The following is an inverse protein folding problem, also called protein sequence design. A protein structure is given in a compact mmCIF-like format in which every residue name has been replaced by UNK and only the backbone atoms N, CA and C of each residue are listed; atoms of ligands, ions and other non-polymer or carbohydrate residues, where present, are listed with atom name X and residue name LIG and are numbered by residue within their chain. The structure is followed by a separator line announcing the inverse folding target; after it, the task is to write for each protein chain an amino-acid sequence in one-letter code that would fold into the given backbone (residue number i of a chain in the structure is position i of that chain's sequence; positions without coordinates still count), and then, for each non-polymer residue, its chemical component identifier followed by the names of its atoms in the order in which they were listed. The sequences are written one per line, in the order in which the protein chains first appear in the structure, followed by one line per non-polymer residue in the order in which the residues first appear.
data_IF_316002796956
#
_entry.id   IF_316002796956
#
_cell.length_a   1.000
_cell.length_b   1.000
_cell.length_c   1.000
_cell.angle_alpha   90.00
_cell.angle_beta   90.00
_cell.angle_gamma   90.00
#
_symmetry.space_group_name_H-M   'P 1'
#
loop_
_entity.id
_entity.type
_entity.pdbx_description
1 polymer ?
#
# COMPACT_ATOMS: atom_id res chain seq x y z
N UNK A 1 20.34 -11.42 -5.23
CA UNK A 1 19.23 -11.45 -5.41
C UNK A 1 18.42 -10.97 -6.57
N UNK A 2 17.98 -11.16 -6.98
CA UNK A 2 17.00 -10.44 -8.70
C UNK A 2 15.74 -10.10 -7.77
N UNK A 3 15.90 -8.77 -7.87
CA UNK A 3 14.55 -8.10 -6.95
C UNK A 3 13.68 -7.32 -8.81
N UNK A 4 12.31 -7.67 -8.50
CA UNK A 4 11.49 -6.93 -9.24
C UNK A 4 10.84 -5.75 -8.70
N UNK A 5 10.75 -4.81 -9.11
CA UNK A 5 10.41 -3.51 -8.64
C UNK A 5 8.91 -2.78 -9.66
N UNK A 6 7.93 -2.44 -9.09
CA UNK A 6 6.93 -1.79 -9.74
C UNK A 6 7.16 -0.39 -9.60
N UNK A 7 7.46 0.63 -10.39
CA UNK A 7 7.33 1.95 -10.30
C UNK A 7 6.21 2.46 -11.03
N UNK A 8 5.48 3.69 -10.80
CA UNK A 8 4.52 4.25 -11.19
C UNK A 8 6.14 5.73 -11.54
N UNK A 9 5.90 6.12 -13.02
CA UNK A 9 6.66 7.30 -13.50
C UNK A 9 5.95 8.20 -14.81
N UNK A 10 6.36 9.08 -15.08
CA UNK A 10 5.97 10.17 -15.84
C UNK A 10 7.10 10.09 -16.94
N UNK A 11 6.85 9.98 -18.18
CA UNK A 11 7.85 9.86 -19.52
C UNK A 11 8.08 11.21 -19.84
N UNK A 12 8.89 12.28 -19.24
CA UNK A 12 9.74 13.57 -19.81
C UNK A 12 9.20 13.94 -21.20
N UNK A 13 9.36 12.95 -22.23
CA UNK A 13 9.21 13.13 -23.23
C UNK A 13 7.80 13.21 -24.16
N UNK A 14 6.75 12.43 -23.52
CA UNK A 14 5.50 12.29 -23.77
C UNK A 14 4.90 12.77 -22.97
N UNK A 15 5.30 13.03 -21.99
CA UNK A 15 4.13 13.08 -20.87
C UNK A 15 3.34 12.38 -19.63
N UNK A 16 2.99 11.24 -20.44
CA UNK A 16 2.48 10.07 -20.33
C UNK A 16 3.07 9.11 -18.97
N UNK A 17 1.79 8.47 -18.07
CA UNK A 17 2.30 8.21 -17.08
C UNK A 17 2.04 6.49 -17.32
N UNK A 18 2.80 5.77 -16.93
CA UNK A 18 2.88 3.96 -16.84
C UNK A 18 3.43 3.77 -15.46
N UNK A 19 2.91 2.28 -15.28
CA UNK A 19 3.54 1.79 -14.14
C UNK A 19 4.26 0.13 -15.12
N UNK A 20 5.37 0.62 -15.22
CA UNK A 20 6.52 -0.92 -15.50
C UNK A 20 7.19 -1.55 -14.37
N UNK A 21 7.46 -2.68 -14.75
CA UNK A 21 8.39 -3.51 -13.92
C UNK A 21 9.75 -3.70 -14.10
N UNK A 22 10.11 -3.14 -13.29
CA UNK A 22 12.09 -2.96 -13.71
C UNK A 22 13.01 -3.87 -12.50
N UNK A 23 13.77 -4.73 -13.45
CA UNK A 23 14.56 -5.38 -12.61
C UNK A 23 15.75 -5.11 -12.00
N UNK A 24 16.20 -5.16 -11.00
CA UNK A 24 17.61 -5.01 -10.58
C UNK A 24 18.71 -5.08 -11.49
N UNK A 25 18.89 -5.77 -12.12
CA UNK A 25 19.92 -6.40 -12.81
C UNK A 25 20.35 -5.70 -14.49
N UNK A 26 19.00 -5.36 -14.95
CA UNK A 26 19.40 -4.33 -16.55
C UNK A 26 18.39 -3.19 -17.05
N UNK A 27 18.47 -1.91 -17.02
CA UNK A 27 17.61 -1.06 -16.78
C UNK A 27 16.68 -0.89 -18.34
N UNK A 28 17.47 -1.63 -19.35
CA UNK A 28 16.46 -1.58 -20.61
C UNK A 28 15.31 -2.36 -20.76
N UNK A 29 15.01 -3.79 -19.80
CA UNK A 29 13.81 -4.79 -19.81
C UNK A 29 12.70 -3.93 -18.59
N UNK A 30 12.28 -3.09 -19.42
CA UNK A 30 11.21 -1.92 -19.22
C UNK A 30 9.43 -2.40 -19.74
N UNK A 31 8.72 -3.33 -18.74
CA UNK A 31 7.63 -4.22 -19.50
C UNK A 31 6.84 -3.09 -19.14
N UNK A 32 6.04 -2.76 -19.36
CA UNK A 32 4.66 -2.03 -19.28
C UNK A 32 3.71 -2.86 -18.53
N UNK A 33 2.93 -2.19 -17.56
CA UNK A 33 2.01 -3.20 -16.81
C UNK A 33 0.45 -2.49 -17.28
N UNK A 34 0.71 -1.42 -16.53
CA UNK A 34 -0.39 -0.41 -16.63
C UNK A 34 0.10 0.71 -17.38
N UNK A 35 -1.39 1.47 -18.30
CA UNK A 35 -1.00 2.90 -18.73
C UNK A 35 -1.74 3.91 -18.56
N UNK A 36 -1.00 4.29 -17.28
CA UNK A 36 -1.53 5.31 -16.11
C UNK A 36 -0.57 5.79 -14.90
N UNK A 37 -1.02 7.01 -14.18
CA UNK A 37 -0.62 7.59 -12.89
C UNK A 37 -1.20 6.50 -12.06
N UNK A 38 -0.04 5.70 -11.46
CA UNK A 38 -0.62 5.24 -10.12
C UNK A 38 -0.04 5.54 -8.83
N UNK A 39 -1.00 6.27 -8.26
CA UNK A 39 -0.83 6.77 -6.45
C UNK A 39 -0.22 6.12 -5.88
N UNK A 40 -0.97 4.98 -5.79
CA UNK A 40 -0.05 3.78 -4.91
C UNK A 40 -0.11 2.62 -5.77
N UNK A 41 0.51 1.75 -5.33
CA UNK A 41 0.35 0.18 -6.28
C UNK A 41 1.03 -1.00 -5.23
N UNK A 42 0.36 -1.87 -5.47
CA UNK A 42 0.57 -3.41 -4.39
C UNK A 42 0.60 -4.40 -5.31
N UNK A 43 1.24 -5.69 -4.75
CA UNK A 43 1.46 -6.56 -5.65
C UNK A 43 1.73 -8.08 -5.08
N UNK A 44 1.03 -9.01 -6.02
CA UNK A 44 1.53 -10.64 -5.18
C UNK A 44 1.66 -10.90 -6.13
N UNK A 45 2.40 -12.90 -6.10
CA UNK A 45 3.38 -13.43 -6.55
C UNK A 45 2.65 -14.39 -6.36
N UNK A 46 2.74 -16.10 -7.52
CA UNK A 46 2.16 -16.84 -6.83
C UNK A 46 3.01 -18.05 -6.54
N UNK A 47 4.49 -17.61 -5.92
CA UNK A 47 5.53 -18.49 -5.78
C UNK A 47 6.20 -18.14 -4.80
N UNK A 48 6.61 -19.03 -3.83
CA UNK A 48 7.37 -18.61 -2.35
C UNK A 48 8.65 -19.41 -3.20
N UNK A 49 9.76 -17.92 -2.94
CA UNK A 49 11.03 -18.52 -2.49
C UNK A 49 11.40 -19.48 -4.19
N UNK A 50 11.47 -18.43 -5.31
CA UNK A 50 12.87 -19.32 -6.00
C UNK A 50 12.80 -18.27 -7.58
N UNK A 51 13.96 -17.08 -7.61
CA UNK A 51 13.85 -16.47 -8.92
C UNK A 51 12.78 -15.69 -9.32
N UNK A 52 13.35 -14.29 -9.82
CA UNK A 52 11.86 -13.07 -10.50
C UNK A 52 10.86 -13.98 -11.02
N UNK A 53 9.77 -13.83 -10.09
CA UNK A 53 8.60 -14.29 -10.32
C UNK A 53 7.85 -12.77 -10.41
N UNK A 54 7.49 -12.77 -12.08
CA UNK A 54 6.23 -11.94 -12.33
C UNK A 54 5.19 -11.80 -10.94
N UNK A 55 4.98 -10.28 -11.03
CA UNK A 55 3.75 -10.15 -9.84
C UNK A 55 2.29 -10.83 -10.95
N UNK A 56 1.65 -11.80 -10.10
CA UNK A 56 0.50 -12.62 -10.72
C UNK A 56 -0.63 -11.85 -10.84
N UNK A 57 -0.81 -10.98 -9.44
CA UNK A 57 -1.97 -9.76 -9.16
C UNK A 57 -0.94 -8.19 -8.99
N UNK A 58 -1.35 -6.98 -9.81
CA UNK A 58 -1.35 -6.21 -9.59
C UNK A 58 -2.34 -5.49 -8.77
N UNK A 59 -2.54 -4.53 -7.70
CA UNK A 59 -3.42 -3.42 -7.29
C UNK A 59 -3.29 -1.96 -7.29
N UNK A 60 -3.67 -1.63 -8.04
CA UNK A 60 -3.36 0.10 -7.51
C UNK A 60 -4.71 1.31 -7.35
N UNK A 61 -4.00 2.62 -6.92
CA UNK A 61 -5.17 3.39 -6.88
C UNK A 61 -4.63 4.17 -8.64
N UNK A 62 -5.43 4.51 -8.94
CA UNK A 62 -5.40 5.36 -10.30
C UNK A 62 -6.70 6.15 -10.23
N UNK A 63 -7.18 7.89 -10.43
CA UNK A 63 -7.96 8.36 -10.41
C UNK A 63 -8.79 8.18 -9.06
N UNK A 64 -8.70 7.86 -8.15
CA UNK A 64 -9.18 7.36 -7.04
C UNK A 64 -9.94 6.69 -7.41
N UNK A 65 -9.67 5.50 -7.90
CA UNK A 65 -10.13 4.25 -7.92
C UNK A 65 -9.14 3.07 -7.39
N UNK A 66 -9.48 1.82 -6.83
CA UNK A 66 -9.02 0.91 -6.48
C UNK A 66 -9.20 -0.28 -7.44
N UNK A 67 -8.18 -0.53 -8.47
CA UNK A 67 -8.23 -1.40 -9.63
C UNK A 67 -7.41 -2.31 -9.26
N UNK A 68 -7.58 -3.66 -10.13
CA UNK A 68 -6.98 -4.93 -9.84
C UNK A 68 -6.96 -5.12 -11.52
N UNK A 69 -5.39 -4.98 -11.79
CA UNK A 69 -5.17 -5.32 -13.10
C UNK A 69 -4.42 -6.77 -13.51
N UNK A 70 -4.71 -6.91 -14.76
CA UNK A 70 -4.15 -8.04 -15.49
C UNK A 70 -3.03 -8.06 -15.81
N UNK A 71 -2.12 -9.23 -15.36
CA UNK A 71 -0.54 -9.58 -15.84
C UNK A 71 -0.96 -10.82 -16.92
N UNK A 72 0.47 -10.58 -17.05
CA UNK A 72 0.54 -12.04 -18.24
C UNK A 72 0.68 -13.43 -17.71
N UNK A 73 0.64 -13.12 -16.70
CA UNK A 73 0.49 -14.93 -15.38
C UNK A 73 -1.04 -14.50 -15.20
N UNK A 74 -2.29 -13.67 -14.86
CA UNK A 74 -3.32 -14.03 -14.55
C UNK A 74 -4.69 -14.31 -15.66
N UNK A 75 -3.80 -14.49 -16.64
CA UNK A 75 -4.92 -14.81 -17.93
C UNK A 75 -5.30 -16.14 -17.98
N UNK A 76 -4.24 -17.14 -16.97
CA UNK A 76 -4.57 -18.34 -16.43
C UNK A 76 -5.50 -18.52 -15.11
N UNK A 77 -5.48 -17.29 -14.54
CA UNK A 77 -5.78 -17.69 -12.81
C UNK A 77 -7.53 -17.17 -12.81
N UNK A 78 -8.01 -17.99 -13.96
CA UNK A 78 -9.68 -17.84 -14.06
C UNK A 78 -10.54 -16.00 -13.72
N UNK A 79 -9.37 -14.99 -13.89
CA UNK A 79 -9.86 -13.79 -13.52
C UNK A 79 -10.09 -13.31 -14.82
N UNK A 80 -10.03 -13.79 -15.99
CA UNK A 80 -10.36 -13.36 -17.52
C UNK A 80 -9.63 -12.27 -18.35
N UNK A 81 -8.31 -11.48 -17.26
CA UNK A 81 -8.42 -10.29 -17.46
C UNK A 81 -6.97 -10.48 -17.97
N UNK A 82 -6.42 -9.84 -19.69
CA UNK A 82 -5.58 -10.08 -20.15
C UNK A 82 -4.75 -8.75 -19.95
N UNK A 83 -3.34 -8.35 -20.07
CA UNK A 83 -2.34 -7.26 -19.84
C UNK A 83 -3.26 -6.10 -20.25
N UNK A 84 -3.10 -5.15 -19.20
CA UNK A 84 -3.43 -3.64 -19.28
C UNK A 84 -5.19 -3.75 -18.86
N UNK A 85 -5.94 -4.56 -18.88
CA UNK A 85 -6.80 -5.02 -18.71
C UNK A 85 -7.05 -4.68 -17.22
N UNK A 86 -8.17 -4.45 -16.56
CA UNK A 86 -8.50 -3.62 -15.04
C UNK A 86 -9.86 -4.37 -14.51
N UNK A 87 -10.09 -4.38 -13.69
CA UNK A 87 -11.30 -4.82 -12.63
C UNK A 87 -11.53 -3.62 -11.49
N UNK A 88 -12.41 -3.17 -11.39
CA UNK A 88 -12.60 -1.44 -10.38
C UNK A 88 -12.88 -2.66 -9.18
N UNK A 89 -12.16 -2.90 -8.17
CA UNK A 89 -12.90 -3.08 -6.70
C UNK A 89 -13.64 -2.20 -5.95
N UNK A 90 -13.15 -0.78 -5.97
CA UNK A 90 -14.06 0.37 -5.79
C UNK A 90 -13.98 1.25 -6.63
N UNK A 91 -14.68 2.16 -7.16
CA UNK A 91 -15.04 3.30 -7.85
C UNK A 91 -14.94 4.73 -7.67
N UNK A 92 -14.43 5.37 -8.77
CA UNK A 92 -14.16 6.77 -8.21
C UNK A 92 -15.49 7.54 -7.46
N UNK A 93 -15.08 8.09 -6.06
CA UNK A 93 -16.17 8.49 -5.10
C UNK A 93 -15.74 9.85 -5.15
N UNK A 94 -16.71 10.82 -4.83
CA UNK A 94 -15.93 12.07 -3.91
C UNK A 94 -15.77 11.41 -2.34
N UNK A 95 -16.49 10.86 -1.92
CA UNK A 95 -16.52 10.69 -0.38
C UNK A 95 -15.75 9.85 0.13
N UNK A 96 -14.69 9.29 -0.74
CA UNK A 96 -13.40 8.80 -0.67
C UNK A 96 -11.87 9.62 -1.11
N UNK A 97 -11.09 9.19 -0.40
CA UNK A 97 -9.61 9.75 -0.64
C UNK A 97 -8.80 8.31 -0.69
N UNK A 98 -8.69 8.02 -1.67
CA UNK A 98 -7.23 6.64 -1.57
C UNK A 98 -6.40 6.44 -1.78
N UNK A 99 -5.23 6.76 -0.81
CA UNK A 99 -3.96 7.13 -0.69
C UNK A 99 -3.04 6.14 -0.87
N UNK A 100 -3.09 4.93 -0.55
CA UNK A 100 -1.99 4.50 -0.05
C UNK A 100 -2.92 2.71 -0.28
N UNK A 101 -2.29 1.50 -0.77
CA UNK A 101 -2.68 0.08 -0.74
C UNK A 101 -1.63 -0.44 -0.32
N UNK A 102 -1.67 -1.71 0.47
CA UNK A 102 -0.99 -2.56 0.91
C UNK A 102 -1.30 -4.48 0.71
N UNK A 103 -0.13 -4.98 0.13
CA UNK A 103 -0.48 -6.43 0.47
C UNK A 103 0.88 -6.88 1.05
N UNK A 104 0.61 -7.83 1.98
CA UNK A 104 1.69 -8.55 2.40
C UNK A 104 1.28 -10.42 2.29
N UNK A 105 1.99 -10.59 1.31
CA UNK A 105 1.61 -12.23 0.85
C UNK A 105 2.16 -13.20 2.07
N UNK A 106 3.07 -12.60 2.92
CA UNK A 106 3.57 -13.49 3.77
C UNK A 106 2.85 -13.17 5.47
N UNK A 107 1.66 -12.76 5.10
CA UNK A 107 0.99 -12.86 6.23
C UNK A 107 0.18 -14.07 6.39
N UNK A 108 -0.33 -15.03 7.46
CA UNK A 108 -1.14 -16.07 7.67
C UNK A 108 -2.95 -15.71 7.19
N UNK A 109 -3.14 -14.46 7.03
CA UNK A 109 -4.08 -14.38 5.85
C UNK A 109 -4.01 -13.00 5.37
N UNK A 110 -3.20 -13.13 4.12
CA UNK A 110 -3.08 -11.84 3.54
C UNK A 110 -4.29 -11.50 2.80
N UNK A 111 -4.49 -10.18 3.10
CA UNK A 111 -6.16 -8.71 3.24
C UNK A 111 -5.27 -7.82 1.90
N UNK A 112 -5.51 -7.37 1.13
CA UNK A 112 -5.65 -6.04 0.66
C UNK A 112 -5.99 -4.93 1.31
N UNK A 113 -4.75 -4.40 2.09
CA UNK A 113 -5.44 -3.13 2.89
C UNK A 113 -5.50 -1.27 1.80
N UNK A 114 -6.29 -0.57 2.23
CA UNK A 114 -6.47 0.93 1.68
C UNK A 114 -6.53 1.81 2.73
N UNK A 115 -5.79 2.81 2.80
CA UNK A 115 -5.95 4.34 3.27
C UNK A 115 -7.08 4.88 3.00
N UNK A 116 -8.06 5.27 3.64
CA UNK A 116 -8.92 6.26 2.94
C UNK A 116 -8.72 7.62 3.67
N UNK A 117 -7.99 8.42 3.36
CA UNK A 117 -7.48 9.65 4.10
C UNK A 117 -8.80 10.99 4.39
N UNK A 118 -10.09 10.62 3.37
CA UNK A 118 -10.89 11.71 3.61
C UNK A 118 -11.79 11.32 4.80
N UNK A 119 -11.87 10.07 4.92
CA UNK A 119 -12.33 9.20 6.43
C UNK A 119 -11.72 9.07 7.39
N UNK A 120 -10.64 9.12 7.29
CA UNK A 120 -9.58 8.71 8.38
C UNK A 120 -9.32 7.41 8.94
N UNK A 121 -9.98 6.51 7.65
CA UNK A 121 -10.19 5.18 7.86
C UNK A 121 -8.93 4.03 7.07
N UNK A 122 -9.35 2.73 7.80
CA UNK A 122 -8.62 1.84 6.56
C UNK A 122 -9.55 0.76 6.45
N UNK A 123 -9.51 0.08 5.11
CA UNK A 123 -10.03 -0.90 4.77
C UNK A 123 -9.54 -2.02 4.84
N UNK A 124 -9.95 -3.26 4.65
CA UNK A 124 -9.42 -4.64 4.11
C UNK A 124 -10.14 -5.13 3.12
N UNK A 125 -9.82 -5.57 2.04
CA UNK A 125 -10.33 -6.56 1.17
C UNK A 125 -9.39 -8.06 1.25
N UNK A 126 -10.52 -9.01 0.96
CA UNK A 126 -9.91 -10.79 0.23
C UNK A 126 -9.91 -10.76 -0.92
N UNK A 127 -8.90 -10.42 -1.42
CA UNK A 127 -8.52 -10.22 -2.66
C UNK A 127 -8.91 -11.90 -3.48
N UNK A 128 -8.27 -12.83 -2.43
CA UNK A 128 -8.14 -14.43 -3.11
C UNK A 128 -8.66 -15.41 -2.93
N UNK A 129 -9.21 -15.52 -1.31
CA UNK A 129 -10.65 -16.30 -1.25
C UNK A 129 -11.63 -16.40 -2.01
N UNK A 130 -12.32 -15.75 -2.48
CA UNK A 130 -13.40 -15.76 -3.14
C UNK A 130 -13.95 -16.08 -4.54
N UNK A 131 -12.62 -16.20 -5.04
CA UNK A 131 -12.76 -16.13 -6.87
C UNK A 131 -13.10 -14.87 -7.23
N UNK A 132 -12.24 -13.76 -7.60
CA UNK A 132 -12.65 -12.61 -8.28
C UNK A 132 -14.58 -11.85 -7.80
N UNK A 133 -15.43 -12.52 -6.79
CA UNK A 133 -16.70 -12.17 -6.56
C UNK A 133 -16.67 -11.25 -4.93
N UNK A 134 -16.23 -10.04 -5.52
CA UNK A 134 -16.78 -9.10 -4.35
C UNK A 134 -16.51 -8.99 -2.73
N UNK A 135 -15.53 -9.57 -2.14
CA UNK A 135 -15.38 -9.45 -1.05
C UNK A 135 -15.69 -8.05 -0.36
N UNK A 136 -16.64 -7.88 0.65
CA UNK A 136 -16.95 -6.55 1.05
C UNK A 136 -16.10 -6.17 2.25
N UNK A 137 -15.45 -4.55 1.48
CA UNK A 137 -14.88 -3.78 2.16
C UNK A 137 -14.99 -4.15 3.62
N UNK A 138 -13.90 -4.04 4.97
CA UNK A 138 -14.32 -4.23 6.15
C UNK A 138 -13.45 -3.27 6.73
N UNK A 139 -13.92 -2.46 7.83
CA UNK A 139 -13.07 -1.49 8.03
C UNK A 139 -12.31 -2.25 9.79
N UNK A 140 -11.16 -2.00 9.44
CA UNK A 140 -10.38 -2.53 10.26
C UNK A 140 -9.43 -1.33 11.38
N UNK A 141 -9.26 0.06 11.21
CA UNK A 141 -8.44 0.73 11.54
C UNK A 141 -9.21 2.08 11.44
N UNK A 142 -9.27 3.01 12.73
CA UNK A 142 -9.79 3.88 12.94
C UNK A 142 -11.72 3.70 13.04
N UNK A 143 -12.09 5.07 13.15
CA UNK A 143 -14.06 4.94 13.72
C UNK A 143 -14.33 4.94 12.66
N UNK A 144 -15.69 4.78 12.45
CA UNK A 144 -17.19 4.15 11.58
C UNK A 144 -17.41 6.06 11.42
N UNK A 145 -17.13 7.04 12.42
CA UNK A 145 -17.47 8.32 12.31
C UNK A 145 -16.73 9.12 11.47
N UNK A 146 -15.56 8.83 11.18
CA UNK A 146 -14.26 9.33 10.17
C UNK A 146 -13.81 10.57 10.55
N UNK A 147 -14.19 10.88 11.48
CA UNK A 147 -13.32 11.88 12.37
C UNK A 147 -12.01 11.98 12.33
N UNK A 148 -11.37 12.89 12.50
CA UNK A 148 -9.98 13.10 12.56
C UNK A 148 -9.50 13.44 14.04
N UNK A 149 -8.88 12.54 15.02
CA UNK A 149 -8.57 12.57 16.40
C UNK A 149 -7.38 11.94 16.67
N UNK A 150 -6.90 12.48 17.44
CA UNK A 150 -5.81 11.93 17.65
C UNK A 150 -6.00 11.42 19.37
N UNK A 151 -6.45 10.42 19.31
CA UNK A 151 -6.69 9.01 20.39
C UNK A 151 -6.43 7.96 20.19
N UNK A 152 -6.80 6.82 20.55
CA UNK A 152 -6.79 5.68 20.56
C UNK A 152 -7.40 4.88 19.38
N UNK A 153 -8.72 5.31 19.13
CA UNK A 153 -9.60 4.86 18.82
C UNK A 153 -9.70 5.76 17.20
N UNK A 154 -9.08 6.55 17.23
CA UNK A 154 -9.25 7.17 15.51
C UNK A 154 -8.04 7.72 14.71
N UNK A 155 -7.96 7.74 13.31
CA UNK A 155 -6.58 7.84 12.62
C UNK A 155 -6.69 9.61 12.54
N UNK A 156 -5.60 10.02 12.47
CA UNK A 156 -5.78 11.69 12.46
C UNK A 156 -5.03 11.79 11.10
N UNK A 157 -5.49 12.35 10.01
CA UNK A 157 -5.33 12.32 8.47
C UNK A 157 -4.21 11.07 8.04
N UNK A 158 -4.67 9.97 7.93
CA UNK A 158 -3.44 8.58 7.85
C UNK A 158 -3.49 8.51 6.30
N UNK A 159 -2.13 8.65 5.80
CA UNK A 159 -1.49 8.44 4.21
C UNK A 159 -1.56 7.37 3.59
N UNK A 160 -0.43 6.45 4.57
CA UNK A 160 -0.10 5.46 4.06
C UNK A 160 -0.14 3.97 4.86
N UNK A 161 -0.58 2.79 4.39
CA UNK A 161 -0.25 1.14 5.07
C UNK A 161 0.86 0.31 4.49
N UNK A 162 0.96 -0.52 5.53
CA UNK A 162 1.66 -1.44 5.70
C UNK A 162 1.12 -2.67 6.65
N UNK A 163 0.89 -4.04 6.07
CA UNK A 163 0.51 -4.85 7.00
C UNK A 163 1.95 -5.88 6.87
N UNK A 164 2.36 -6.15 8.29
CA UNK A 164 2.98 -7.42 8.63
C UNK A 164 2.85 -8.00 10.25
N UNK A 165 3.31 -9.67 9.77
CA UNK A 165 2.64 -10.34 10.86
C UNK A 165 1.48 -9.96 11.83
N UNK A 166 -0.24 -9.82 10.58
CA UNK A 166 -1.30 -9.86 10.94
C UNK A 166 -1.53 -8.34 11.73
N UNK A 167 -0.64 -7.71 11.62
CA UNK A 167 -0.58 -6.60 12.04
C UNK A 167 -0.74 -5.06 11.00
N UNK A 168 -1.28 -4.37 10.70
CA UNK A 168 -1.16 -3.15 10.19
C UNK A 168 -0.24 -2.12 10.75
N UNK A 169 0.15 -1.31 9.98
CA UNK A 169 0.97 -0.03 10.25
C UNK A 169 0.60 0.87 9.76
N UNK A 170 0.08 1.77 10.43
CA UNK A 170 -0.55 3.04 9.83
C UNK A 170 0.24 4.44 9.81
N UNK A 171 0.59 4.55 8.88
CA UNK A 171 1.59 6.44 9.02
C UNK A 171 0.28 7.50 8.53
N UNK A 172 0.06 8.46 9.54
CA UNK A 172 -0.81 9.76 10.01
C UNK A 172 -0.30 10.60 10.43
N UNK A 173 -0.38 11.97 9.77
CA UNK A 173 0.22 13.45 10.87
C UNK A 173 -0.43 12.98 12.44
N UNK A 174 0.49 13.78 13.01
CA UNK A 174 0.44 14.22 14.27
C UNK A 174 -0.41 15.53 14.68
N UNK A 175 -0.88 15.41 16.15
CA UNK A 175 -1.38 16.56 16.54
C UNK A 175 -0.79 17.32 17.66
N UNK A 176 -0.27 18.44 17.35
CA UNK A 176 0.51 19.42 18.68
C UNK A 176 0.72 21.01 18.02
N UNK A 177 1.02 21.90 19.03
CA UNK A 177 1.66 23.34 18.75
C UNK A 177 2.18 23.45 17.99
N UNK A 178 3.40 22.56 17.66
CA UNK A 178 4.51 22.19 16.80
C UNK A 178 4.34 21.10 15.30
N UNK A 179 3.12 21.28 15.08
CA UNK A 179 2.58 20.18 14.29
C UNK A 179 2.68 20.39 12.30
N UNK A 180 3.44 21.15 12.78
CA UNK A 180 3.79 21.31 11.04
C UNK A 180 4.68 20.26 10.33
N UNK A 181 4.15 19.52 9.97
CA UNK A 181 4.84 18.55 9.64
C UNK A 181 5.68 17.48 10.39
N UNK A 182 4.90 17.06 11.26
CA UNK A 182 5.06 16.14 12.38
C UNK A 182 4.02 14.79 11.90
N UNK A 183 4.92 13.25 11.38
CA UNK A 183 4.34 12.49 11.44
C UNK A 183 4.59 11.53 12.22
N UNK A 184 3.42 10.25 12.45
CA UNK A 184 3.71 9.09 12.66
C UNK A 184 3.19 7.81 12.27
N UNK A 185 3.57 6.98 12.71
CA UNK A 185 3.20 6.15 12.36
C UNK A 185 2.52 4.52 13.62
N UNK A 186 1.41 4.63 13.30
CA UNK A 186 0.55 3.25 14.45
C UNK A 186 0.34 2.16 14.13
N UNK A 187 0.38 1.24 14.92
CA UNK A 187 0.45 -0.15 14.94
C UNK A 187 -1.42 -0.12 15.23
N UNK A 188 -1.41 -1.36 14.32
CA UNK A 188 -3.18 -1.67 14.57
C UNK A 188 -3.31 -3.20 14.46
N UNK A 189 -4.16 -3.89 15.33
CA UNK A 189 -4.33 -5.13 15.06
C UNK A 189 -5.77 -5.12 14.27
N UNK A 190 -5.93 -5.95 12.98
CA UNK A 190 -6.98 -5.56 12.02
C UNK A 190 -8.71 -5.69 13.00
N UNK A 191 -8.61 -6.79 14.01
CA UNK A 191 -9.56 -7.01 15.06
C UNK A 191 -10.03 -6.13 16.32
N UNK A 192 -9.01 -5.38 16.22
CA UNK A 192 -9.37 -4.17 17.45
C UNK A 192 -9.86 -3.34 16.78
N UNK A 193 -10.66 -2.60 17.87
CA UNK A 193 -10.96 -1.13 18.37
C UNK A 193 -9.57 -0.38 18.26
N UNK A 194 -8.76 -0.95 18.86
CA UNK A 194 -7.70 0.46 19.21
C UNK A 194 -5.98 0.20 18.74
N UNK A 195 -5.54 1.09 18.62
CA UNK A 195 -4.24 1.37 18.54
C UNK A 195 -3.43 0.92 19.65
N UNK A 196 -2.37 -0.06 19.24
CA UNK A 196 -1.18 -0.60 20.79
C UNK A 196 -0.20 0.09 20.53
N UNK A 197 0.30 0.57 19.58
CA UNK A 197 1.95 1.58 19.36
C UNK A 197 1.87 2.85 18.77
N UNK A 198 2.37 3.62 18.73
CA UNK A 198 2.51 5.22 18.27
C UNK A 198 3.65 5.48 18.46
N UNK A 199 4.80 5.55 17.06
CA UNK A 199 5.88 6.05 16.87
C UNK A 199 5.87 7.24 16.19
N UNK A 200 6.70 8.38 16.99
CA UNK A 200 6.25 9.80 16.92
C UNK A 200 7.82 10.57 16.10
N UNK A 201 7.43 10.85 14.56
CA UNK A 201 8.54 11.67 14.46
C UNK A 201 8.70 12.98 13.54
N UNK A 202 9.04 13.83 13.37
CA UNK A 202 9.33 15.27 12.52
C UNK A 202 9.84 14.42 11.42
N UNK A 203 9.25 15.38 10.31
CA UNK A 203 10.04 15.34 8.58
C UNK A 203 9.80 16.60 7.99
N UNK A 204 10.51 16.86 7.26
CA UNK A 204 10.67 18.02 6.32
C UNK A 204 10.70 17.17 4.99
N UNK A 205 9.50 16.68 4.25
CA UNK A 205 9.71 16.38 3.01
C UNK A 205 8.35 15.03 2.47
N UNK A 206 8.54 14.27 1.52
CA UNK A 206 7.32 13.15 1.50
C UNK A 206 8.09 11.71 1.91
N UNK A 207 7.05 11.28 2.85
CA UNK A 207 7.29 10.24 3.56
C UNK A 207 6.73 8.84 2.66
N UNK A 208 7.54 7.94 2.79
CA UNK A 208 7.25 6.59 2.86
C UNK A 208 7.53 5.63 4.13
N UNK A 209 7.21 4.43 3.92
CA UNK A 209 7.47 3.46 5.22
C UNK A 209 7.35 2.29 4.58
N UNK A 210 8.82 1.88 4.70
CA UNK A 210 8.81 0.15 4.80
C UNK A 210 8.81 -0.82 5.93
N UNK A 211 8.60 -1.71 6.29
CA UNK A 211 9.18 -2.88 7.17
C UNK A 211 9.72 -3.62 6.65
N UNK A 212 10.81 -4.59 7.22
CA UNK A 212 11.26 -5.08 6.95
C UNK A 212 11.31 -6.44 8.10
N UNK A 213 11.11 -7.75 7.59
CA UNK A 213 11.84 -8.97 8.32
C UNK A 213 12.85 -9.25 8.12
N UNK A 214 13.69 -8.93 9.21
CA UNK A 214 14.61 -10.45 9.22
C UNK A 214 14.83 -11.31 10.26
N UNK A 215 14.24 -12.35 10.26
CA UNK A 215 13.92 -13.25 11.41
C UNK A 215 12.47 -13.10 12.23
N UNK A 216 11.38 -12.70 11.94
CA UNK A 216 10.55 -12.97 12.73
C UNK A 216 10.47 -11.51 13.83
N UNK A 217 10.94 -10.75 13.28
CA UNK A 217 11.29 -9.48 14.79
C UNK A 217 11.13 -8.33 14.12
N UNK A 218 9.85 -7.61 14.26
CA UNK A 218 9.55 -6.62 13.93
C UNK A 218 10.83 -5.66 14.57
N UNK A 219 11.19 -4.21 14.33
CA UNK A 219 10.56 -3.55 13.27
C UNK A 219 11.44 -2.81 12.41
N UNK A 220 12.34 -2.76 11.24
CA UNK A 220 12.63 -1.33 11.06
C UNK A 220 11.84 -0.19 10.20
N UNK A 221 11.40 0.32 10.42
CA UNK A 221 10.53 2.06 9.67
C UNK A 221 11.78 2.50 9.08
N UNK A 222 11.65 2.06 7.44
CA UNK A 222 12.14 3.34 6.73
C UNK A 222 11.61 4.29 5.77
N UNK A 223 11.99 5.34 6.04
CA UNK A 223 11.00 6.52 6.09
C UNK A 223 12.21 7.54 5.13
N UNK A 224 11.66 8.15 3.95
CA UNK A 224 12.36 9.89 3.11
C UNK A 224 12.13 10.78 4.11
N UNK A 225 13.20 11.33 4.29
CA UNK A 225 13.26 12.91 4.94
C UNK A 225 13.38 13.73 3.53
N UNK A 226 12.94 14.68 2.88
CA UNK A 226 12.99 14.66 1.31
C UNK A 226 13.59 13.93 0.54
N UNK A 227 13.78 14.78 -0.29
CA UNK A 227 14.42 13.83 -1.84
C UNK A 227 15.85 13.25 -1.51
N UNK A 228 16.79 13.84 -0.48
CA UNK A 228 17.94 13.16 -0.38
C UNK A 228 18.52 11.70 0.26
N UNK A 229 17.36 11.33 1.32
CA UNK A 229 17.74 10.18 2.22
C UNK A 229 17.01 9.88 2.61
N UNK A 230 17.76 8.28 3.18
CA UNK A 230 16.36 6.86 3.82
C UNK A 230 16.89 6.79 5.05
N UNK A 231 16.01 7.06 6.19
CA UNK A 231 16.50 6.90 7.93
C UNK A 231 15.72 5.89 7.94
N UNK A 232 16.55 4.91 8.96
CA UNK A 232 15.71 3.57 9.13
C UNK A 232 15.80 3.62 10.64
N UNK A 233 14.83 3.14 11.20
CA UNK A 233 14.44 3.24 12.67
C UNK A 233 13.85 1.84 13.04
N UNK A 234 14.77 1.43 14.10
CA UNK A 234 14.38 -0.16 14.93
C UNK A 234 12.90 0.62 15.74
N UNK A 235 11.82 -0.21 15.46
CA UNK A 235 10.80 0.31 16.41
C UNK A 235 11.07 -1.18 17.41
N UNK A 236 11.21 -0.49 18.82
CA UNK A 236 11.24 -0.99 20.04
C UNK A 236 9.93 -1.51 20.59
#
# INVERSE_FOLDING_TARGET
GYWDFLISAQDLGTGEYSVFRASSSDDTDREVMINAKADSIASATTGFYTASIPPAYIWAVVDNEIRLYGTPETKDLQLGLGLGDYKVLEPASSDHTWTSINWYQNDDHPYLYAVDAKNNQVYQWDPISDGVETASKKLVAGNADGKAIDDDEHLYYPQGVQSMHGYIYISQLGNGEDSVNQYRVVKWEPSSTKREFKFNFKMNGRFGFLTYDEDGLLNTISYRYGDDAIYTQCAE
#
